data_IF_002999626874
#
_entry.id   IF_002999626874
#
_cell.length_a   1.000
_cell.length_b   1.000
_cell.length_c   1.000
_cell.angle_alpha   90.00
_cell.angle_beta   90.00
_cell.angle_gamma   90.00
#
_symmetry.space_group_name_H-M   'P 1'
#
loop_
_entity.id
_entity.type
_entity.pdbx_description
1 polymer ?
#
# COMPACT_ATOMS: atom_id res chain seq x y z
N UNK A 1 -10.79 3.13 11.70
CA UNK A 1 -10.47 2.11 11.04
C UNK A 1 -9.89 1.80 9.39
N UNK A 2 -8.78 1.14 9.61
CA UNK A 2 -7.86 0.72 8.59
C UNK A 2 -8.84 0.03 7.30
N UNK A 3 -9.28 0.71 6.24
CA UNK A 3 -9.91 0.24 5.31
C UNK A 3 -8.36 -0.61 4.45
N UNK A 4 -8.88 -1.38 3.55
CA UNK A 4 -8.41 -2.33 2.60
C UNK A 4 -8.35 -1.96 1.35
N UNK A 5 -7.43 -0.73 0.92
CA UNK A 5 -7.19 -0.12 0.15
C UNK A 5 -7.64 -1.23 -1.62
N UNK A 6 -8.26 -0.72 -2.13
CA UNK A 6 -8.95 -1.76 -3.31
C UNK A 6 -8.11 -1.07 -4.36
N UNK A 7 -7.63 -1.70 -5.42
CA UNK A 7 -6.74 -1.25 -6.29
C UNK A 7 -7.82 -1.39 -8.16
N UNK A 8 -7.54 -0.77 -8.89
CA UNK A 8 -8.31 0.22 -9.93
C UNK A 8 -9.10 -1.37 -10.95
N UNK A 9 -9.25 -2.42 -10.32
CA UNK A 9 -10.36 -3.85 -11.19
C UNK A 9 -10.92 -4.37 -10.19
N UNK A 10 -10.75 -4.33 -9.18
CA UNK A 10 -11.59 -5.11 -8.39
C UNK A 10 -12.58 -5.04 -7.71
N UNK A 11 -13.57 -5.08 -8.08
CA UNK A 11 -14.89 -5.10 -7.81
C UNK A 11 -15.79 -4.14 -8.31
N UNK A 12 -16.68 -4.45 -9.19
CA UNK A 12 -17.75 -3.79 -9.65
C UNK A 12 -18.76 -3.85 -8.45
N UNK A 13 -18.93 -2.61 -7.52
CA UNK A 13 -20.35 -2.07 -7.02
C UNK A 13 -20.12 -0.36 -7.56
N UNK A 14 -21.20 0.08 -7.19
CA UNK A 14 -21.03 1.43 -7.96
C UNK A 14 -20.52 2.69 -7.00
N UNK A 15 -19.60 2.09 -6.34
CA UNK A 15 -18.60 3.02 -5.23
C UNK A 15 -17.52 2.71 -5.51
N UNK A 16 -16.93 3.74 -5.96
CA UNK A 16 -15.41 4.13 -6.36
C UNK A 16 -14.93 4.89 -5.49
N UNK A 17 -14.24 4.47 -3.85
CA UNK A 17 -14.18 5.63 -3.39
C UNK A 17 -12.15 6.59 -3.49
N UNK A 18 -12.42 7.43 -3.58
CA UNK A 18 -11.12 7.58 -3.85
C UNK A 18 -10.41 7.71 -3.02
N UNK A 19 -10.40 7.62 -1.54
CA UNK A 19 -9.81 7.47 -0.15
C UNK A 19 -9.21 6.03 -0.39
N UNK A 20 -9.72 4.88 -0.60
CA UNK A 20 -9.91 3.97 -0.77
C UNK A 20 -9.10 2.86 -1.79
N UNK A 21 -8.98 3.88 -2.92
CA UNK A 21 -7.95 3.30 -4.12
C UNK A 21 -6.76 3.63 -3.73
N UNK A 22 -5.88 2.89 -4.67
CA UNK A 22 -4.33 3.51 -4.65
C UNK A 22 -3.79 2.94 -6.36
N UNK A 23 -3.05 3.86 -6.46
CA UNK A 23 -2.65 4.15 -8.07
C UNK A 23 -1.22 2.46 -7.98
N UNK A 24 -1.40 1.76 -8.77
CA UNK A 24 -0.20 1.33 -9.55
C UNK A 24 -0.29 0.96 -10.82
N UNK A 25 1.12 0.53 -11.47
CA UNK A 25 1.06 -0.16 -12.67
C UNK A 25 0.48 -1.66 -12.86
N UNK A 26 0.59 -1.57 -13.89
CA UNK A 26 -0.09 -3.01 -14.66
C UNK A 26 0.40 -4.50 -13.83
N UNK A 27 2.00 -4.44 -13.71
CA UNK A 27 2.37 -5.67 -13.66
C UNK A 27 2.15 -5.87 -11.61
N UNK A 28 1.91 -4.42 -10.92
CA UNK A 28 1.46 -4.58 -9.49
C UNK A 28 0.24 -4.40 -9.35
N UNK A 29 -1.03 -3.99 -10.07
CA UNK A 29 -1.97 -4.45 -10.17
C UNK A 29 -2.39 -5.94 -10.43
N UNK A 30 -1.60 -6.76 -11.30
CA UNK A 30 -1.19 -8.53 -11.19
C UNK A 30 -1.02 -9.19 -10.60
N UNK A 31 -0.03 -8.28 -9.38
CA UNK A 31 0.56 -8.90 -8.22
C UNK A 31 -0.65 -9.07 -7.14
N UNK A 32 -1.60 -7.90 -6.69
CA UNK A 32 -2.63 -7.93 -6.14
C UNK A 32 -3.72 -8.62 -6.27
N UNK A 33 -4.07 -8.85 -7.55
CA UNK A 33 -5.29 -10.20 -8.03
C UNK A 33 -4.45 -11.19 -8.16
N UNK A 34 -3.54 -11.78 -8.29
CA UNK A 34 -3.20 -13.04 -8.50
C UNK A 34 -2.03 -14.06 -7.26
N UNK A 35 -1.69 -12.89 -6.37
CA UNK A 35 -0.38 -13.62 -4.91
C UNK A 35 -1.19 -13.14 -3.27
N UNK A 36 -2.21 -12.71 -3.23
CA UNK A 36 -3.04 -12.16 -2.05
C UNK A 36 -2.13 -11.21 -1.80
N UNK A 37 -1.60 -10.31 -2.17
CA UNK A 37 -0.60 -9.19 -1.45
C UNK A 37 -2.00 -8.38 -1.87
N UNK A 38 -1.79 -7.04 -0.93
CA UNK A 38 -3.01 -5.79 -0.69
C UNK A 38 -2.54 -5.10 -0.14
N UNK A 39 -3.41 -3.82 -0.89
CA UNK A 39 -2.89 -2.39 -0.16
C UNK A 39 -3.67 -1.36 0.96
N UNK A 40 -3.18 -0.59 1.41
CA UNK A 40 -3.76 0.17 2.90
C UNK A 40 -3.00 1.72 2.15
N UNK A 41 -3.92 2.73 2.45
CA UNK A 41 -3.77 3.58 2.79
C UNK A 41 -3.86 4.27 4.25
N UNK A 42 -3.26 5.02 4.98
CA UNK A 42 -3.39 5.11 6.76
C UNK A 42 -3.79 6.90 6.35
N UNK A 43 -4.01 7.57 5.06
CA UNK A 43 -4.58 9.22 5.24
C UNK A 43 -2.98 9.75 5.60
N UNK A 44 -1.80 9.40 5.18
CA UNK A 44 -0.24 9.93 5.59
C UNK A 44 0.10 10.08 3.93
N UNK A 45 -0.68 9.93 2.55
CA UNK A 45 -0.36 9.97 1.60
C UNK A 45 0.30 8.68 0.93
N UNK A 46 0.99 7.78 1.95
CA UNK A 46 1.34 6.38 1.71
C UNK A 46 0.77 5.34 1.16
N UNK A 47 1.20 4.77 0.25
CA UNK A 47 1.23 3.78 -0.54
C UNK A 47 1.87 2.14 0.63
N UNK A 48 0.84 1.57 1.51
CA UNK A 48 1.05 0.36 2.08
C UNK A 48 0.45 -0.53 1.36
N UNK A 49 2.08 -2.09 1.38
CA UNK A 49 1.88 -3.17 0.51
C UNK A 49 1.72 -4.70 1.88
N UNK A 50 0.76 -4.73 2.02
CA UNK A 50 0.56 -5.90 3.10
C UNK A 50 0.62 -7.26 2.45
N UNK A 51 1.87 -8.07 2.64
CA UNK A 51 2.11 -9.06 1.99
C UNK A 51 0.99 -10.06 2.47
N UNK A 52 1.06 -12.04 1.71
CA UNK A 52 0.32 -12.66 2.41
C UNK A 52 0.66 -12.99 3.49
N UNK A 53 0.50 -14.02 4.37
CA UNK A 53 0.88 -14.47 5.85
C UNK A 53 2.33 -15.13 5.85
N UNK A 54 2.21 -15.84 4.67
CA UNK A 54 3.71 -16.93 4.45
C UNK A 54 4.25 -16.11 3.87
N UNK A 55 4.73 -14.89 3.54
CA UNK A 55 5.66 -13.97 3.30
C UNK A 55 5.59 -12.66 4.58
N UNK A 56 5.16 -12.54 5.41
CA UNK A 56 5.08 -11.14 6.25
C UNK A 56 6.12 -11.75 7.08
N UNK A 57 7.26 -11.52 6.97
CA UNK A 57 8.40 -11.63 8.42
C UNK A 57 8.85 -10.39 8.91
N UNK A 58 8.06 -9.38 8.67
CA UNK A 58 7.96 -8.55 9.38
C UNK A 58 8.88 -6.77 8.54
N UNK A 59 9.00 -6.66 6.98
CA UNK A 59 9.55 -6.07 6.35
C UNK A 59 8.88 -4.55 6.48
N UNK A 60 9.74 -3.92 6.44
CA UNK A 60 9.02 -2.49 6.13
C UNK A 60 7.52 -2.67 5.00
N UNK A 61 6.43 -2.26 4.99
CA UNK A 61 5.41 -2.10 4.29
C UNK A 61 5.18 -1.05 3.07
N UNK A 62 6.11 0.02 3.45
CA UNK A 62 5.99 1.11 2.41
C UNK A 62 7.52 1.18 1.53
N UNK A 63 7.30 1.35 0.59
CA UNK A 63 8.07 1.26 -0.63
C UNK A 63 9.09 2.94 -0.42
N UNK A 64 10.65 3.03 0.42
CA UNK A 64 11.11 3.97 -0.04
C UNK A 64 12.30 3.96 -1.60
N UNK A 65 11.73 2.89 -2.52
CA UNK A 65 13.45 3.23 -3.52
C UNK A 65 13.83 4.50 -4.18
N UNK A 66 12.45 5.44 -4.36
CA UNK A 66 13.12 6.82 -4.25
C UNK A 66 13.19 7.69 -3.21
N UNK A 67 13.10 7.27 -1.95
CA UNK A 67 13.66 8.13 -0.95
C UNK A 67 14.27 7.06 0.06
N UNK A 68 15.61 6.40 -0.24
CA UNK A 68 16.54 5.91 0.22
C UNK A 68 17.08 6.65 1.65
N UNK A 69 17.00 7.81 1.93
CA UNK A 69 16.78 8.28 2.44
C UNK A 69 16.02 7.50 4.21
N UNK A 70 14.76 7.53 3.62
CA UNK A 70 13.97 7.17 4.66
C UNK A 70 14.36 6.05 5.66
N UNK A 71 15.70 5.54 5.05
CA UNK A 71 15.83 4.28 5.66
C UNK A 71 16.95 4.58 7.00
N UNK A 72 17.83 5.77 6.52
CA UNK A 72 18.78 6.36 7.59
C UNK A 72 18.18 6.99 8.79
N UNK A 73 17.26 7.42 8.76
CA UNK A 73 16.43 8.27 9.83
C UNK A 73 15.52 7.41 10.73
N UNK A 74 15.79 7.74 12.10
CA UNK A 74 15.30 6.78 13.19
C UNK A 74 13.95 8.24 13.27
N UNK A 75 13.21 7.13 13.90
CA UNK A 75 11.70 7.53 13.23
C UNK A 75 11.23 9.36 13.95
N UNK A 76 11.78 10.17 13.93
CA UNK A 76 11.39 11.54 14.36
C UNK A 76 11.31 12.40 12.97
N UNK A 77 10.52 12.39 12.00
CA UNK A 77 9.78 13.24 11.22
C UNK A 77 8.15 13.38 12.27
N UNK A 78 8.19 13.78 12.87
CA UNK A 78 7.03 14.42 13.47
C UNK A 78 6.34 15.66 12.49
N UNK A 79 5.40 15.75 12.40
CA UNK A 79 4.78 16.29 11.37
C UNK A 79 4.42 17.79 11.69
N UNK A 80 4.47 18.89 11.31
CA UNK A 80 4.00 20.29 11.83
C UNK A 80 2.76 20.16 11.58
#
# INVERSE_FOLDING_TARGET
MAARSRHYLAVFDDHTDIDDLTLACQPANLLIEKTGYTTKRPGNGRTQWIPPAHLDTGQPQTNNHFHPRRYLTDADDEPD
#
